data_IF_767866805955
#
_entry.id   IF_767866805955
#
_cell.length_a   1.000
_cell.length_b   1.000
_cell.length_c   1.000
_cell.angle_alpha   90.00
_cell.angle_beta   90.00
_cell.angle_gamma   90.00
#
_symmetry.space_group_name_H-M   'P 1'
#
loop_
_entity.id
_entity.type
_entity.pdbx_description
1 polymer ?
#
# COMPACT_ATOMS: atom_id res chain seq x y z
N UNK A 1 -18.96 -17.81 -5.21
CA UNK A 1 -17.30 -17.44 -4.49
C UNK A 1 -18.21 -16.49 -3.85
N UNK A 2 -17.36 -16.50 -1.91
CA UNK A 2 -17.45 -15.26 -1.44
C UNK A 2 -16.55 -13.81 -2.18
N UNK A 3 -16.99 -12.81 -1.24
CA UNK A 3 -16.20 -11.51 -1.46
C UNK A 3 -15.61 -10.91 -0.38
N UNK A 4 -14.45 -10.86 -0.51
CA UNK A 4 -13.56 -10.34 0.12
C UNK A 4 -12.79 -8.98 0.44
N UNK A 5 -12.96 -8.32 1.27
CA UNK A 5 -12.17 -7.12 1.47
C UNK A 5 -11.29 -7.01 1.73
N UNK A 6 -9.77 -6.41 2.00
CA UNK A 6 -8.58 -6.24 2.70
C UNK A 6 -8.97 -3.97 2.85
N UNK A 7 -8.73 -3.93 3.64
CA UNK A 7 -8.62 -2.35 4.26
C UNK A 7 -7.44 -2.42 4.69
N UNK A 8 -6.28 -1.61 3.81
CA UNK A 8 -4.90 -1.48 4.06
C UNK A 8 -4.38 0.00 4.08
N UNK A 9 -3.79 0.32 5.55
CA UNK A 9 -3.71 1.83 5.65
C UNK A 9 -2.17 1.47 5.37
N UNK A 10 -1.76 2.51 4.35
CA UNK A 10 -0.29 2.66 3.59
C UNK A 10 0.67 3.73 4.83
N UNK A 11 1.81 3.53 4.26
CA UNK A 11 2.69 5.13 4.96
C UNK A 11 2.76 5.15 6.23
N UNK A 12 2.90 3.81 6.89
CA UNK A 12 2.82 3.34 8.44
C UNK A 12 4.33 3.25 8.27
N UNK A 13 4.61 4.09 9.77
CA UNK A 13 6.30 4.32 9.93
C UNK A 13 7.01 5.60 9.38
N UNK A 14 5.77 6.32 8.30
CA UNK A 14 6.59 7.81 7.39
C UNK A 14 6.87 8.63 9.00
N UNK A 15 5.94 8.96 9.68
CA UNK A 15 6.11 9.65 11.00
C UNK A 15 5.16 9.61 12.07
N UNK A 16 5.40 10.07 13.30
CA UNK A 16 4.72 9.60 14.39
C UNK A 16 3.34 9.76 14.44
N UNK A 17 3.13 11.26 13.65
CA UNK A 17 1.41 11.19 13.82
C UNK A 17 0.77 9.87 12.97
N UNK A 18 1.50 9.37 11.88
CA UNK A 18 1.24 8.47 11.14
C UNK A 18 0.51 7.23 11.94
N UNK A 19 1.81 6.73 13.04
CA UNK A 19 2.28 5.46 13.62
C UNK A 19 0.72 5.78 14.72
N UNK A 20 0.15 6.87 15.38
CA UNK A 20 -0.16 6.90 16.58
C UNK A 20 -1.81 6.54 15.64
N UNK A 21 -2.32 7.06 14.59
CA UNK A 21 -3.53 6.60 13.63
C UNK A 21 -3.82 5.76 13.29
N UNK A 22 -2.53 4.92 12.92
CA UNK A 22 -2.88 3.08 12.74
C UNK A 22 -3.28 3.07 13.92
N UNK A 23 -2.04 2.83 15.34
CA UNK A 23 -2.43 2.35 16.41
C UNK A 23 -3.95 2.33 16.46
N UNK A 24 -4.49 3.67 17.05
CA UNK A 24 -5.49 3.88 17.25
C UNK A 24 -6.94 2.94 16.47
N UNK A 25 -6.91 3.02 15.01
CA UNK A 25 -7.25 2.28 13.86
C UNK A 25 -7.76 0.63 14.60
N UNK A 26 -6.26 0.12 14.76
CA UNK A 26 -6.10 -1.33 14.82
C UNK A 26 -6.58 -1.86 16.38
N UNK A 27 -6.73 -1.00 17.07
CA UNK A 27 -7.26 -1.27 18.62
C UNK A 27 -8.91 -1.15 18.34
N UNK A 28 -9.07 -0.51 17.38
CA UNK A 28 -10.58 -0.06 17.31
C UNK A 28 -11.34 -1.57 16.67
N UNK A 29 -9.81 -2.14 15.94
CA UNK A 29 -10.87 -3.26 14.62
C UNK A 29 -10.93 -2.70 14.25
N UNK A 30 -10.84 -1.46 13.49
CA UNK A 30 -11.45 -1.33 12.10
C UNK A 30 -10.15 -1.06 11.36
N UNK A 31 -9.43 -1.56 11.17
CA UNK A 31 -8.09 -2.01 10.74
C UNK A 31 -7.64 -3.18 10.36
N UNK A 32 -7.21 -4.33 9.78
CA UNK A 32 -6.70 -5.50 10.15
C UNK A 32 -5.23 -5.61 9.51
N UNK A 33 -5.01 -4.77 8.27
CA UNK A 33 -3.95 -4.52 7.25
C UNK A 33 -3.29 -3.24 7.10
N UNK A 34 -1.78 -3.30 7.30
CA UNK A 34 -0.99 -1.95 7.03
C UNK A 34 0.45 -2.43 6.37
N UNK A 35 0.86 -1.13 6.25
CA UNK A 35 2.47 -1.48 5.47
C UNK A 35 3.06 -0.08 6.03
N UNK A 36 4.52 -1.25 6.31
CA UNK A 36 5.66 0.06 6.83
C UNK A 36 6.64 0.69 5.99
N UNK A 37 6.27 1.91 5.88
CA UNK A 37 7.65 2.30 5.44
C UNK A 37 8.98 2.52 6.06
N UNK A 38 10.24 1.77 5.78
CA UNK A 38 10.89 1.37 6.44
C UNK A 38 12.23 2.18 6.82
N UNK A 39 12.62 2.90 5.38
CA UNK A 39 13.27 4.15 4.81
C UNK A 39 13.05 5.34 6.18
N UNK A 40 11.73 5.56 7.03
CA UNK A 40 11.05 6.26 7.05
C UNK A 40 11.17 6.86 8.94
N UNK A 41 11.62 7.65 9.21
CA UNK A 41 12.38 8.08 10.68
C UNK A 41 11.26 7.52 11.96
N UNK A 42 10.41 7.41 11.82
CA UNK A 42 9.47 6.35 12.68
C UNK A 42 9.08 5.19 12.39
N UNK A 43 9.93 4.30 11.37
CA UNK A 43 9.51 3.11 11.19
C UNK A 43 9.85 2.01 12.07
N UNK A 44 10.68 2.01 12.55
CA UNK A 44 11.29 1.08 14.15
C UNK A 44 9.87 1.27 14.90
N UNK A 45 9.23 2.15 15.21
CA UNK A 45 8.68 2.43 16.23
C UNK A 45 7.12 1.67 15.91
N UNK A 46 6.81 1.43 14.59
CA UNK A 46 6.11 1.20 13.61
C UNK A 46 6.22 -0.34 13.15
N UNK A 47 7.36 -1.23 13.17
CA UNK A 47 7.68 -2.56 12.90
C UNK A 47 7.72 -2.85 14.75
N UNK A 48 7.95 -2.12 15.39
CA UNK A 48 8.15 -2.72 16.92
C UNK A 48 6.52 -3.22 17.20
N UNK A 49 5.73 -1.99 17.05
CA UNK A 49 4.10 -2.73 17.25
C UNK A 49 4.01 -3.68 16.23
N UNK A 50 4.02 -3.51 15.04
CA UNK A 50 4.20 -4.96 14.30
C UNK A 50 4.67 -6.46 15.30
N UNK A 51 5.73 -6.61 15.73
CA UNK A 51 6.00 -7.62 16.43
C UNK A 51 5.20 -8.19 17.74
N UNK A 52 5.12 -7.04 18.13
CA UNK A 52 4.27 -7.10 19.64
C UNK A 52 2.49 -7.64 19.05
N UNK A 53 2.38 -7.23 18.29
CA UNK A 53 0.78 -7.59 17.88
C UNK A 53 0.79 -8.65 16.28
N UNK A 54 1.05 -9.62 16.59
CA UNK A 54 0.90 -11.14 15.30
C UNK A 54 -0.11 -11.19 14.77
N UNK A 55 -1.18 -10.87 15.51
CA UNK A 55 -2.68 -11.09 15.06
C UNK A 55 -3.05 -9.94 13.61
N UNK A 56 -2.30 -8.60 13.69
CA UNK A 56 -2.98 -7.84 12.24
C UNK A 56 -1.77 -8.16 11.13
N UNK A 57 -2.19 -8.09 10.70
CA UNK A 57 -1.65 -8.00 8.94
C UNK A 57 -0.86 -7.15 8.23
N UNK A 58 0.52 -6.95 8.84
CA UNK A 58 1.55 -5.96 8.89
C UNK A 58 2.47 -6.18 8.10
N UNK A 59 2.55 -5.79 6.56
CA UNK A 59 3.49 -5.72 5.86
C UNK A 59 4.66 -4.53 5.89
N UNK A 60 5.66 -4.91 4.40
CA UNK A 60 6.50 -3.54 4.35
C UNK A 60 6.15 -3.02 3.24
N UNK A 61 6.19 -1.54 3.23
CA UNK A 61 5.76 -0.68 1.99
C UNK A 61 6.75 -0.21 1.08
N UNK A 62 7.50 -1.67 1.00
CA UNK A 62 8.88 -0.93 -0.08
C UNK A 62 8.85 0.05 -0.75
N UNK A 63 9.74 0.92 -0.06
CA UNK A 63 9.95 2.96 -0.49
C UNK A 63 11.07 3.03 -1.38
N UNK A 64 11.29 3.76 -2.72
CA UNK A 64 11.88 4.19 -3.45
C UNK A 64 11.85 5.65 -3.78
N UNK A 65 11.18 6.03 -3.58
CA UNK A 65 10.50 7.89 -3.82
C UNK A 65 10.08 8.33 -1.86
N UNK A 66 10.39 9.71 -2.35
CA UNK A 66 10.61 10.98 -1.12
C UNK A 66 9.87 12.02 -1.77
N UNK A 67 8.23 11.94 -1.04
CA UNK A 67 8.08 12.97 -1.87
C UNK A 67 7.49 14.74 -2.10
N UNK A 68 7.92 14.86 -0.24
CA UNK A 68 7.96 15.69 0.44
C UNK A 68 8.70 16.44 0.50
N UNK A 69 8.37 17.93 0.07
CA UNK A 69 9.71 18.96 0.20
C UNK A 69 10.51 19.12 1.32
N UNK A 70 9.92 19.03 2.48
CA UNK A 70 10.85 19.45 3.82
C UNK A 70 10.94 18.51 4.75
N UNK A 71 10.30 17.08 4.25
CA UNK A 71 10.37 15.75 4.79
C UNK A 71 10.75 15.07 4.32
N UNK A 72 12.14 14.35 4.04
CA UNK A 72 12.71 13.86 3.16
C UNK A 72 13.41 12.26 4.01
N UNK A 73 13.51 11.30 3.12
CA UNK A 73 14.28 10.29 3.67
C UNK A 73 14.73 9.71 2.57
N UNK A 74 16.31 8.82 2.67
CA UNK A 74 16.85 8.28 1.86
C UNK A 74 16.75 6.54 1.92
N UNK A 75 17.63 5.98 0.88
CA UNK A 75 17.66 4.42 0.58
C UNK A 75 18.80 4.26 2.01
N UNK A 76 18.51 3.36 2.59
CA UNK A 76 19.11 2.08 3.79
C UNK A 76 20.45 1.97 2.83
N UNK A 77 20.85 1.72 1.93
CA UNK A 77 21.78 0.75 1.69
C UNK A 77 23.08 2.60 1.02
N UNK A 78 22.13 3.27 0.77
CA UNK A 78 22.70 4.37 0.23
C UNK A 78 22.76 4.43 -1.67
N UNK A 79 22.17 3.57 -1.97
CA UNK A 79 22.33 3.18 -3.30
C UNK A 79 22.51 4.97 -4.31
N UNK A 80 23.23 4.48 -5.20
CA UNK A 80 23.53 6.06 -6.16
C UNK A 80 22.58 6.53 -7.25
N UNK A 81 21.86 5.32 -7.25
CA UNK A 81 20.53 5.38 -8.66
C UNK A 81 19.48 5.90 -8.34
N UNK A 82 19.06 5.03 -6.51
CA UNK A 82 17.93 5.56 -5.94
C UNK A 82 17.84 7.39 -5.21
N UNK A 83 18.86 7.48 -5.09
CA UNK A 83 19.03 9.16 -4.19
C UNK A 83 19.60 10.32 -5.45
N UNK A 84 19.04 11.52 -5.13
CA UNK A 84 19.29 13.14 -5.36
C UNK A 84 20.76 13.01 -4.99
N UNK A 85 21.41 13.91 -5.25
CA UNK A 85 22.68 14.54 -4.93
C UNK A 85 22.43 15.34 -3.62
N UNK A 86 21.53 15.34 -2.89
CA UNK A 86 20.92 15.72 -1.65
C UNK A 86 20.98 14.35 -0.63
N UNK A 87 21.18 13.10 -0.81
CA UNK A 87 21.18 11.97 -0.55
C UNK A 87 19.88 11.42 -0.26
N UNK A 88 18.36 12.23 -0.27
CA UNK A 88 17.21 11.54 -0.29
C UNK A 88 16.80 10.76 -1.82
N UNK A 89 16.04 10.37 -1.54
CA UNK A 89 15.08 9.31 -2.75
C UNK A 89 14.34 10.72 -3.53
N UNK A 90 14.75 10.07 -4.84
CA UNK A 90 13.77 10.80 -5.79
C UNK A 90 12.46 11.01 -5.89
N UNK A 91 11.70 12.27 -6.04
CA UNK A 91 10.21 13.32 -5.52
C UNK A 91 9.36 12.17 -6.61
N UNK A 92 9.71 11.99 -7.44
CA UNK A 92 8.43 11.34 -8.54
C UNK A 92 8.82 9.56 -8.75
N UNK A 93 7.79 9.13 -9.28
CA UNK A 93 7.72 7.34 -9.43
C UNK A 93 8.98 7.18 -10.34
N UNK A 94 8.23 7.88 -11.25
CA UNK A 94 8.91 7.76 -13.12
C UNK A 94 9.99 8.17 -12.91
N UNK A 95 11.18 9.04 -11.38
CA UNK A 95 12.28 9.16 -11.77
C UNK A 95 13.09 7.64 -11.28
N UNK A 96 12.29 7.62 -10.00
CA UNK A 96 13.14 6.42 -9.22
C UNK A 96 12.59 5.34 -10.40
N UNK A 97 11.76 4.70 -10.97
CA UNK A 97 11.65 3.91 -12.14
C UNK A 97 13.02 3.79 -13.12
N UNK A 98 13.61 4.85 -13.87
CA UNK A 98 14.13 5.47 -14.88
C UNK A 98 15.66 5.52 -14.14
N UNK A 99 15.87 5.74 -13.13
CA UNK A 99 17.60 5.92 -12.69
C UNK A 99 17.83 4.51 -12.05
N UNK A 100 16.97 4.20 -11.82
CA UNK A 100 17.19 2.31 -10.93
C UNK A 100 17.95 1.59 -11.47
N UNK A 101 19.34 1.66 -11.00
CA UNK A 101 20.44 0.06 -10.84
C UNK A 101 19.17 -1.02 -10.66
N UNK A 102 19.48 -1.70 -11.45
CA UNK A 102 18.86 -3.54 -10.98
C UNK A 102 19.43 -4.54 -9.56
N UNK A 103 20.52 -3.71 -9.81
CA UNK A 103 21.37 -4.56 -8.66
C UNK A 103 21.24 -4.04 -7.24
N UNK A 104 21.23 -2.45 -7.15
CA UNK A 104 20.98 -1.53 -6.43
C UNK A 104 20.13 -1.27 -5.80
N UNK A 105 18.42 -1.71 -6.55
CA UNK A 105 17.38 -1.83 -6.45
C UNK A 105 17.08 -2.86 -5.65
N UNK A 106 17.62 -4.20 -5.94
CA UNK A 106 17.36 -5.50 -5.41
C UNK A 106 17.91 -5.35 -3.84
N UNK A 107 19.28 -4.61 -4.05
CA UNK A 107 20.15 -4.63 -2.58
C UNK A 107 19.09 -3.52 -1.36
N UNK A 108 18.52 -2.09 -2.29
CA UNK A 108 17.43 -1.78 -1.16
C UNK A 108 16.06 -2.35 -0.69
N UNK A 109 15.56 -2.94 -1.84
CA UNK A 109 14.53 -3.81 -1.18
C UNK A 109 15.19 -5.03 0.12
N UNK A 110 15.55 -5.65 -0.24
CA UNK A 110 16.20 -6.45 0.78
C UNK A 110 16.62 -5.87 1.97
N UNK A 111 17.33 -5.18 2.01
CA UNK A 111 17.87 -4.41 3.09
C UNK A 111 16.66 -3.55 3.42
N UNK A 112 15.70 -3.06 3.32
CA UNK A 112 14.53 -2.99 3.40
C UNK A 112 13.10 -4.26 4.34
N UNK A 113 13.31 -5.32 3.85
CA UNK A 113 12.89 -6.34 4.49
C UNK A 113 13.53 -6.58 5.61
N UNK A 114 14.69 -7.07 5.45
CA UNK A 114 15.72 -7.42 6.56
C UNK A 114 15.72 -6.47 7.60
N UNK A 115 15.71 -5.55 7.52
CA UNK A 115 15.77 -4.07 8.39
C UNK A 115 14.36 -4.34 9.51
N UNK A 116 13.41 -4.46 8.74
CA UNK A 116 11.93 -4.99 9.50
C UNK A 116 12.27 -6.37 10.48
N UNK A 117 12.89 -7.38 9.46
CA UNK A 117 12.83 -8.39 11.00
C UNK A 117 14.01 -8.06 11.83
N UNK A 118 14.88 -6.91 11.46
CA UNK A 118 16.07 -6.97 12.57
C UNK A 118 15.21 -6.26 13.79
N UNK A 119 14.53 -5.66 13.51
CA UNK A 119 13.55 -4.86 14.51
C UNK A 119 12.32 -5.65 15.21
N UNK A 120 12.24 -7.05 14.57
CA UNK A 120 11.13 -8.38 15.40
C UNK A 120 9.94 -8.57 14.59
N UNK A 121 9.69 -8.24 13.61
CA UNK A 121 8.85 -7.55 12.09
C UNK A 121 8.94 -9.19 11.06
N UNK A 122 8.47 -9.31 11.08
CA UNK A 122 7.86 -10.88 10.46
C UNK A 122 6.77 -9.80 9.47
N UNK A 123 7.39 -9.37 8.19
CA UNK A 123 6.49 -9.03 7.42
C UNK A 123 5.14 -10.20 6.76
N UNK A 124 3.52 -9.83 6.97
CA UNK A 124 2.62 -10.57 6.02
C UNK A 124 2.62 -10.66 4.69
N UNK A 125 3.03 -9.24 4.25
CA UNK A 125 3.06 -9.02 2.74
C UNK A 125 3.69 -7.35 2.56
N UNK A 126 4.07 -7.99 1.39
CA UNK A 126 4.80 -6.39 0.51
C UNK A 126 4.15 -5.76 -0.21
N UNK A 127 4.00 -4.54 -0.62
CA UNK A 127 3.74 -3.56 -1.35
C UNK A 127 4.48 -2.80 -1.36
N UNK A 128 3.99 -1.50 -2.31
CA UNK A 128 5.01 -0.41 -2.89
C UNK A 128 4.09 0.98 -2.78
N UNK A 129 5.55 1.67 -2.19
CA UNK A 129 5.23 3.50 -2.07
C UNK A 129 5.10 3.92 -3.64
N UNK A 130 3.73 4.85 -4.04
CA UNK A 130 3.44 5.61 -5.07
C UNK A 130 3.78 4.63 -6.39
N UNK A 131 3.70 3.54 -6.24
CA UNK A 131 3.68 2.89 -7.27
C UNK A 131 4.59 2.34 -8.39
N UNK A 132 6.15 2.79 -7.79
CA UNK A 132 7.29 3.42 -7.92
C UNK A 132 8.13 1.94 -8.36
N UNK A 133 7.06 0.57 -8.33
CA UNK A 133 7.61 -0.51 -8.78
C UNK A 133 7.13 -1.10 -9.48
N UNK A 134 6.59 -0.84 -9.68
CA UNK A 134 5.05 -1.52 -11.13
C UNK A 134 6.07 -1.45 -12.63
N UNK A 135 7.10 -0.28 -13.27
CA UNK A 135 7.36 -0.08 -14.22
C UNK A 135 6.56 0.40 -15.39
N UNK A 136 5.86 0.89 -14.66
CA UNK A 136 4.46 1.09 -15.71
C UNK A 136 4.81 3.15 -16.31
N UNK A 137 4.86 3.65 -15.30
CA UNK A 137 5.57 5.17 -15.65
C UNK A 137 6.51 4.94 -16.60
N UNK A 138 7.15 3.84 -17.01
CA UNK A 138 8.49 4.34 -17.99
C UNK A 138 8.42 3.22 -18.98
N UNK A 139 8.06 2.20 -18.48
CA UNK A 139 7.98 0.66 -19.72
C UNK A 139 8.60 -0.20 -18.75
N UNK A 140 9.90 0.49 -18.00
CA UNK A 140 11.09 -0.29 -17.55
C UNK A 140 9.93 -1.73 -16.57
N UNK A 141 9.58 -2.57 -17.11
CA UNK A 141 8.90 -3.91 -16.56
C UNK A 141 9.67 -4.59 -15.67
N UNK A 142 10.89 -4.65 -16.36
CA UNK A 142 12.47 -5.06 -15.31
C UNK A 142 12.36 -4.85 -13.67
N UNK A 143 11.84 -3.59 -13.33
CA UNK A 143 11.91 -3.45 -11.94
C UNK A 143 10.54 -3.92 -11.39
N UNK A 144 9.28 -4.34 -11.95
CA UNK A 144 8.53 -5.19 -11.78
C UNK A 144 8.65 -6.47 -11.50
N UNK A 145 9.54 -7.33 -12.86
CA UNK A 145 9.79 -8.78 -12.59
C UNK A 145 10.51 -9.34 -11.80
N UNK A 146 12.14 -8.05 -11.13
CA UNK A 146 13.12 -7.92 -9.89
C UNK A 146 11.85 -8.13 -8.49
N UNK A 147 10.93 -7.24 -8.39
CA UNK A 147 9.97 -7.03 -7.54
C UNK A 147 8.98 -8.22 -6.98
N UNK A 148 8.98 -8.91 -8.06
CA UNK A 148 8.34 -10.09 -8.01
C UNK A 148 8.94 -11.29 -7.35
N UNK A 149 10.32 -10.91 -8.13
CA UNK A 149 11.32 -12.21 -7.70
C UNK A 149 11.57 -12.19 -6.28
N UNK A 150 11.49 -11.22 -5.67
CA UNK A 150 11.93 -10.74 -4.17
C UNK A 150 10.97 -11.36 -3.51
N UNK A 151 9.69 -10.81 -3.61
CA UNK A 151 8.35 -11.54 -2.82
C UNK A 151 8.55 -12.96 -3.05
N UNK A 152 9.00 -13.66 -4.00
CA UNK A 152 8.48 -15.11 -4.42
C UNK A 152 9.93 -15.85 -3.03
N UNK A 153 11.64 -14.86 -3.39
CA UNK A 153 12.34 -15.15 -2.48
C UNK A 153 12.22 -15.90 -1.25
N UNK A 154 11.47 -14.43 -0.63
CA UNK A 154 10.91 -14.66 0.57
C UNK A 154 9.62 -15.09 1.07
N UNK A 155 8.64 -15.54 0.27
CA UNK A 155 7.59 -16.20 0.22
C UNK A 155 6.07 -15.33 0.60
N UNK A 156 6.63 -13.72 -0.01
CA UNK A 156 5.08 -12.90 0.62
C UNK A 156 4.70 -12.66 -0.64
N UNK A 157 3.16 -12.50 -0.32
CA UNK A 157 2.30 -11.91 -1.11
C UNK A 157 2.76 -10.66 -1.46
N UNK A 158 1.99 -10.12 -2.67
CA UNK A 158 2.76 -8.70 -3.32
C UNK A 158 1.27 -8.26 -3.84
N UNK A 159 1.03 -6.41 -3.61
CA UNK A 159 -0.12 -6.06 -3.82
C UNK A 159 0.22 -5.43 -5.69
N UNK A 160 -0.98 -6.48 -6.20
CA UNK A 160 -1.03 -5.74 -7.33
C UNK A 160 -2.22 -7.12 -7.71
N UNK A 161 -2.61 -6.73 -9.11
CA UNK A 161 -4.36 -7.44 -9.33
C UNK A 161 -3.94 -8.86 -10.37
N UNK A 162 -4.88 -10.03 -10.48
CA UNK A 162 -4.73 -11.22 -11.02
C UNK A 162 -5.65 -10.65 -11.80
N UNK A 163 -7.10 -9.49 -11.50
CA UNK A 163 -8.24 -9.91 -12.59
C UNK A 163 -8.08 -8.13 -12.68
N UNK A 164 -8.97 -7.97 -13.55
CA UNK A 164 -9.74 -6.65 -14.34
C UNK A 164 -11.05 -6.73 -14.04
N UNK A 165 -12.16 -5.70 -13.83
CA UNK A 165 -13.43 -5.34 -13.43
C UNK A 165 -13.79 -4.25 -14.15
N UNK A 166 -14.97 -4.10 -14.32
CA UNK A 166 -15.69 -3.02 -14.66
C UNK A 166 -15.58 -1.99 -13.83
N UNK A 167 -16.56 -2.42 -12.72
CA UNK A 167 -16.39 -1.86 -11.53
C UNK A 167 -15.25 -1.26 -10.40
N UNK A 168 -13.93 -1.53 -10.98
CA UNK A 168 -13.19 -2.20 -9.83
C UNK A 168 -12.07 -1.14 -10.91
N UNK A 169 -11.91 0.09 -11.77
CA UNK A 169 -10.74 0.54 -12.60
C UNK A 169 -9.68 1.06 -11.66
N UNK A 170 -8.57 0.42 -12.38
CA UNK A 170 -7.48 0.53 -10.97
C UNK A 170 -7.16 2.27 -11.56
N UNK A 171 -6.86 3.30 -10.58
CA UNK A 171 -6.63 4.57 -10.68
C UNK A 171 -5.53 4.90 -11.80
N UNK A 172 -6.07 5.70 -12.48
CA UNK A 172 -4.73 6.77 -13.99
C UNK A 172 -4.67 5.21 -14.77
N UNK A 173 -5.27 3.82 -14.86
CA UNK A 173 -5.72 2.97 -16.07
C UNK A 173 -6.38 2.96 -16.43
N UNK A 174 -6.75 3.04 -17.75
CA UNK A 174 -7.79 2.35 -18.74
C UNK A 174 -7.74 0.79 -18.41
N UNK A 175 -8.91 0.44 -18.84
CA UNK A 175 -9.14 -1.27 -18.97
C UNK A 175 -8.09 -2.05 -19.80
N UNK A 176 -7.85 -1.42 -21.13
CA UNK A 176 -6.94 -1.43 -21.86
C UNK A 176 -5.66 -2.07 -21.69
N UNK A 177 -4.99 -1.03 -20.82
CA UNK A 177 -3.92 -0.74 -20.32
C UNK A 177 -3.78 -1.92 -18.90
N UNK A 178 -4.94 -2.22 -18.69
CA UNK A 178 -4.45 -2.72 -17.27
C UNK A 178 -4.60 -4.12 -17.54
N UNK A 179 -5.80 -4.62 -19.13
CA UNK A 179 -5.29 -6.16 -19.51
C UNK A 179 -4.51 -6.33 -20.16
N UNK A 180 -3.37 -5.40 -20.94
CA UNK A 180 -1.93 -5.38 -21.09
C UNK A 180 -1.14 -5.70 -20.42
N UNK A 181 -1.31 -5.15 -19.02
CA UNK A 181 -0.18 -5.13 -17.87
C UNK A 181 -0.89 -6.55 -17.13
N UNK A 182 -2.01 -7.17 -17.29
CA UNK A 182 -2.00 -8.67 -16.55
C UNK A 182 -0.88 -9.87 -17.68
N UNK A 183 -1.10 -9.40 -19.27
CA UNK A 183 -0.49 -10.15 -19.76
C UNK A 183 1.35 -10.31 -19.87
N UNK A 184 1.72 -9.09 -18.64
CA UNK A 184 2.95 -9.57 -17.88
C UNK A 184 3.28 -9.97 -16.66
N UNK A 185 1.93 -9.33 -15.97
CA UNK A 185 1.92 -9.79 -14.43
C UNK A 185 1.80 -11.57 -14.32
N UNK A 186 0.94 -11.60 -14.85
CA UNK A 186 0.27 -13.27 -14.55
C UNK A 186 1.79 -14.49 -14.83
N UNK A 187 2.37 -14.36 -15.65
CA UNK A 187 3.64 -15.56 -16.36
C UNK A 187 4.88 -15.46 -14.83
N UNK A 188 5.03 -14.17 -14.40
CA UNK A 188 5.75 -13.56 -13.63
C UNK A 188 5.10 -13.86 -12.23
N UNK A 189 4.45 -13.70 -11.66
CA UNK A 189 3.40 -14.24 -10.76
C UNK A 189 2.97 -15.65 -10.59
N UNK A 190 3.10 -16.48 -11.41
CA UNK A 190 3.11 -18.03 -11.50
C UNK A 190 4.63 -18.48 -11.65
N UNK A 191 5.54 -17.71 -12.28
CA UNK A 191 7.07 -18.03 -12.13
C UNK A 191 7.40 -18.28 -10.79
N UNK A 192 7.26 -17.03 -9.53
CA UNK A 192 7.89 -16.74 -8.75
C UNK A 192 7.15 -17.19 -7.49
N UNK A 193 5.69 -17.52 -7.33
CA UNK A 193 4.99 -18.15 -7.04
C UNK A 193 4.19 -17.29 -5.93
N UNK A 194 4.29 -16.05 -6.68
CA UNK A 194 3.46 -14.85 -5.60
C UNK A 194 2.08 -15.05 -5.51
N UNK A 195 1.41 -14.99 -4.72
CA UNK A 195 0.09 -14.47 -4.44
C UNK A 195 -0.01 -13.12 -4.29
N UNK A 196 -1.53 -12.71 -4.92
CA UNK A 196 -2.18 -11.51 -5.23
C UNK A 196 -3.45 -11.19 -5.62
N UNK A 197 -3.90 -10.30 -4.56
CA UNK A 197 -5.40 -9.81 -4.94
C UNK A 197 -6.09 -9.89 -6.46
N UNK A 198 -7.44 -10.52 -6.10
CA UNK A 198 -7.82 -10.72 -7.64
C UNK A 198 -8.18 -8.83 -8.10
N UNK A 199 -8.30 -8.09 -7.22
CA UNK A 199 -8.32 -6.83 -7.77
C UNK A 199 -7.89 -5.67 -6.91
N UNK A 200 -7.46 -4.65 -7.07
CA UNK A 200 -7.21 -3.38 -6.51
C UNK A 200 -8.20 -2.31 -6.75
N UNK A 201 -8.72 -1.59 -5.44
CA UNK A 201 -9.41 -0.60 -5.40
C UNK A 201 -9.51 0.60 -5.05
N UNK A 202 -9.10 1.40 -5.23
CA UNK A 202 -9.16 3.22 -5.35
C UNK A 202 -10.01 4.10 -5.71
N UNK A 203 -10.78 4.76 -5.31
CA UNK A 203 -11.48 6.01 -5.83
C UNK A 203 -10.39 7.07 -6.37
N UNK A 204 -11.06 7.04 -7.55
CA UNK A 204 -10.61 8.59 -8.63
C UNK A 204 -10.30 9.73 -7.32
N UNK A 205 -8.95 9.56 -7.47
CA UNK A 205 -8.73 11.18 -6.56
C UNK A 205 -8.79 12.26 -6.88
N UNK A 206 -10.17 12.67 -7.16
CA UNK A 206 -10.86 13.97 -7.40
C UNK A 206 -10.50 15.62 -6.73
N UNK A 207 -10.31 16.58 -6.92
CA UNK A 207 -10.95 17.69 -6.31
C UNK A 207 -11.71 17.63 -5.22
N UNK A 208 -13.07 17.64 -5.90
CA UNK A 208 -13.88 17.37 -5.10
C UNK A 208 -14.22 15.73 -3.90
N UNK A 209 -13.64 14.94 -3.98
CA UNK A 209 -13.16 14.02 -2.85
C UNK A 209 -12.30 14.62 -1.71
N UNK A 210 -11.18 15.32 -2.21
CA UNK A 210 -10.53 16.24 -1.47
C UNK A 210 -10.69 16.66 -0.26
N UNK A 211 -12.36 17.43 -0.42
CA UNK A 211 -12.74 18.74 -0.63
C UNK A 211 -13.76 18.40 0.76
N UNK A 212 -14.19 17.10 0.61
CA UNK A 212 -15.36 16.50 2.21
C UNK A 212 -14.81 15.06 2.41
N UNK A 213 -14.91 15.05 3.72
CA UNK A 213 -14.73 13.70 4.24
C UNK A 213 -16.14 13.08 3.84
N UNK A 214 -17.65 13.71 4.09
CA UNK A 214 -18.30 13.04 3.79
C UNK A 214 -18.62 12.38 2.07
N UNK A 215 -18.60 12.80 1.51
CA UNK A 215 -18.46 12.68 0.13
C UNK A 215 -17.46 11.41 -0.15
N UNK A 216 -16.26 11.61 0.41
CA UNK A 216 -15.38 10.96 -0.10
C UNK A 216 -15.40 9.40 0.70
N UNK A 217 -16.27 9.66 2.04
CA UNK A 217 -16.85 8.52 2.64
C UNK A 217 -17.85 7.45 1.77
N UNK A 218 -18.89 8.37 0.93
CA UNK A 218 -20.34 7.61 0.53
C UNK A 218 -19.31 7.23 -0.92
N UNK A 219 -18.56 7.68 -1.50
CA UNK A 219 -18.03 7.32 -2.47
C UNK A 219 -16.94 5.83 -2.14
N UNK A 220 -16.09 5.57 -1.20
CA UNK A 220 -15.80 4.64 -0.54
C UNK A 220 -16.87 3.52 -0.68
N UNK A 221 -17.83 3.98 0.38
CA UNK A 221 -19.37 3.03 0.57
C UNK A 221 -19.51 2.35 -0.43
N UNK A 222 -20.10 3.16 -1.32
CA UNK A 222 -20.72 2.70 -2.82
C UNK A 222 -19.52 1.51 -3.75
N UNK A 223 -18.14 2.00 -3.63
CA UNK A 223 -18.05 0.79 -4.28
C UNK A 223 -17.53 -0.26 -3.01
N UNK A 224 -17.50 -0.44 -2.01
CA UNK A 224 -17.37 -1.43 -1.53
C UNK A 224 -18.43 -2.52 -1.17
N UNK A 225 -19.77 -2.07 -1.22
CA UNK A 225 -20.84 -2.66 -1.28
C UNK A 225 -20.55 -3.57 -2.64
N UNK A 226 -20.37 -2.97 -3.74
CA UNK A 226 -20.15 -3.75 -5.44
C UNK A 226 -19.05 -4.21 -5.77
N UNK A 227 -18.37 -4.49 -4.95
CA UNK A 227 -16.97 -5.62 -5.30
C UNK A 227 -17.07 -6.93 -5.72
N UNK A 228 -16.89 -7.02 -6.67
CA UNK A 228 -16.84 -8.60 -7.05
C UNK A 228 -16.53 -9.71 -6.14
N UNK A 229 -16.83 -10.33 -7.06
CA UNK A 229 -16.22 -12.09 -5.91
C UNK A 229 -14.87 -11.98 -6.25
N UNK A 230 -14.24 -12.86 -5.08
CA UNK A 230 -12.74 -12.44 -4.93
C UNK A 230 -12.34 -12.14 -3.85
N UNK A 231 -10.96 -11.51 -4.16
CA UNK A 231 -10.12 -10.89 -2.88
C UNK A 231 -9.84 -9.24 -3.43
N UNK A 232 -10.57 -8.33 -3.08
CA UNK A 232 -10.37 -7.04 -3.31
C UNK A 232 -9.77 -6.49 -2.48
N UNK A 233 -8.91 -5.33 -2.64
CA UNK A 233 -7.38 -4.77 -1.61
C UNK A 233 -8.07 -3.73 -2.19
N UNK A 234 -8.27 -2.32 -0.63
CA UNK A 234 -8.30 -1.23 -0.99
C UNK A 234 -7.29 -0.55 -0.36
N UNK A 235 -6.82 0.76 -0.87
CA UNK A 235 -5.34 1.12 0.36
C UNK A 235 -5.52 2.44 0.03
N UNK A 236 -4.87 3.03 0.82
CA UNK A 236 -4.92 4.81 1.24
C UNK A 236 -3.59 4.75 1.78
N UNK A 237 -3.18 6.24 1.98
CA UNK A 237 -2.03 6.72 2.71
C UNK A 237 -2.57 7.70 3.23
N UNK A 238 -2.30 7.12 4.41
CA UNK A 238 -3.22 7.60 6.03
C UNK A 238 -3.02 9.77 5.63
N UNK A 239 -2.21 10.09 5.39
CA UNK A 239 -2.14 11.38 5.36
C UNK A 239 -3.41 12.25 4.60
N UNK A 240 -3.20 11.35 3.21
CA UNK A 240 -4.15 11.83 1.92
C UNK A 240 -5.69 11.52 2.43
N UNK A 241 -6.56 10.72 3.11
CA UNK A 241 -7.24 9.97 3.63
C UNK A 241 -7.49 10.70 5.02
N UNK A 242 -6.39 10.92 5.88
CA UNK A 242 -6.42 11.58 7.30
C UNK A 242 -7.14 13.28 7.24
N UNK A 243 -6.15 14.07 6.04
CA UNK A 243 -6.21 15.61 6.16
C UNK A 243 -7.67 15.68 6.22
N UNK A 244 -8.66 14.96 5.36
CA UNK A 244 -10.21 15.28 5.80
C UNK A 244 -10.62 14.69 7.39
N UNK A 245 -10.30 13.77 7.58
CA UNK A 245 -10.43 13.13 8.85
C UNK A 245 -10.30 14.02 9.67
N UNK A 246 -8.77 14.38 10.09
CA UNK A 246 -8.26 15.24 11.06
C UNK A 246 -9.06 16.49 11.38
N UNK A 247 -9.76 16.98 10.22
CA UNK A 247 -9.98 18.74 10.15
C UNK A 247 -11.32 18.57 10.79
N UNK A 248 -11.94 17.50 10.84
CA UNK A 248 -13.73 17.76 11.34
C UNK A 248 -13.55 17.16 12.75
N UNK A 249 -14.27 18.54 13.80
CA UNK A 249 -14.53 18.17 14.91
C UNK A 249 -15.73 16.96 15.37
N UNK A 250 -16.03 16.56 13.72
CA UNK A 250 -16.47 15.11 14.65
C UNK A 250 -15.85 13.67 14.68
N UNK A 251 -14.53 13.89 14.76
CA UNK A 251 -13.54 12.82 14.98
C UNK A 251 -14.30 11.77 16.56
N UNK A 252 -15.42 12.15 16.80
CA UNK A 252 -15.78 11.39 17.98
C UNK A 252 -15.88 9.62 17.14
N UNK A 253 -15.17 9.18 17.00
CA UNK A 253 -15.96 7.64 16.26
C UNK A 253 -16.37 6.86 17.26
N UNK A 254 -17.68 7.15 17.69
CA UNK A 254 -18.44 6.36 18.52
C UNK A 254 -18.51 4.99 17.46
N UNK A 255 -18.23 3.85 18.34
CA UNK A 255 -18.36 2.26 18.31
C UNK A 255 -19.43 2.19 17.86
N UNK A 256 -20.26 2.52 17.70
CA UNK A 256 -21.48 2.36 17.35
C UNK A 256 -21.88 2.62 16.09
N UNK A 257 -21.40 3.53 15.69
CA UNK A 257 -21.53 4.15 14.28
C UNK A 257 -20.65 3.18 13.09
N UNK A 258 -19.70 3.42 13.35
CA UNK A 258 -18.90 2.38 12.61
C UNK A 258 -19.21 0.55 12.67
N UNK A 259 -20.06 0.15 13.66
CA UNK A 259 -20.23 -1.01 13.93
C UNK A 259 -21.17 -1.40 12.90
N UNK A 260 -22.33 0.28 13.35
CA UNK A 260 -23.35 -0.39 12.07
C UNK A 260 -23.14 -0.03 10.85
N UNK A 261 -22.28 0.30 10.14
CA UNK A 261 -21.67 0.67 9.08
C UNK A 261 -20.77 -0.31 8.21
N UNK A 262 -20.10 -0.90 9.40
CA UNK A 262 -19.31 -1.73 9.18
C UNK A 262 -19.91 -3.09 9.34
N UNK A 263 -21.38 -3.45 9.79
CA UNK A 263 -22.71 -4.50 9.95
C UNK A 263 -23.31 -4.62 8.26
N UNK A 264 -23.52 -3.41 7.92
CA UNK A 264 -23.98 -3.45 6.22
C UNK A 264 -23.18 -4.61 5.51
N UNK A 265 -22.00 -3.91 5.62
CA UNK A 265 -20.62 -4.49 4.68
C UNK A 265 -20.81 -5.50 5.32
N UNK A 266 -20.35 -5.58 6.33
CA UNK A 266 -20.25 -7.72 7.10
C UNK A 266 -21.36 -8.30 6.83
N UNK A 267 -22.31 -8.01 6.27
CA UNK A 267 -23.71 -8.66 6.33
C UNK A 267 -23.41 -9.20 4.63
N UNK A 268 -23.04 -8.74 4.12
CA UNK A 268 -22.05 -8.98 2.53
C UNK A 268 -21.03 -9.44 2.03
N UNK A 269 -20.01 -9.06 2.95
CA UNK A 269 -18.89 -9.10 2.57
C UNK A 269 -18.22 -9.70 3.65
N UNK A 270 -16.91 -10.90 3.65
CA UNK A 270 -16.29 -11.41 4.87
C UNK A 270 -15.35 -9.99 4.80
N UNK A 271 -14.73 -9.41 6.00
CA UNK A 271 -13.38 -8.69 6.05
C UNK A 271 -12.63 -9.74 6.74
N UNK A 272 -11.64 -10.02 6.01
CA UNK A 272 -10.18 -10.04 6.70
C UNK A 272 -9.00 -9.61 7.11
#
# INVERSE_FOLDING_TARGET
MKRYLIVNADDFGMCRAANEAVFDLFRRGCLKSSTVMIPCPAAEEAARFAAENPQYAIGVHLTTTSEWDTYKWGPLTGAKSLKEETGFMTHHAADAESRADLKELEAELKAQIEQARAWGMEPSHLDNHMGSLYGHNTGRFEVLELTLRICGEYGKAFRLFTDVHELVPFPGMIMEMQSQLLGIIKPWAQKYGVPMPNYLLMPNWTDDLRTSYEHYREEILKIWVNIPEGITETFGGLLTGFRVCMKSPLFTCSKDRISKEMSIVNSRIQIR
#
